data_IF_740431123079
#
_entry.id   IF_740431123079
#
_cell.length_a   1.000
_cell.length_b   1.000
_cell.length_c   1.000
_cell.angle_alpha   90.00
_cell.angle_beta   90.00
_cell.angle_gamma   90.00
#
_symmetry.space_group_name_H-M   'P 1'
#
loop_
_entity.id
_entity.type
_entity.pdbx_description
1 polymer ?
#
# COMPACT_ATOMS: atom_id res chain seq x y z
N UNK A 1 -8.31 24.21 4.50
CA UNK A 1 -10.11 24.60 4.00
C UNK A 1 -10.58 25.68 3.27
N UNK A 2 -10.72 26.60 3.75
CA UNK A 2 -10.90 27.80 3.09
C UNK A 2 -10.38 28.07 1.78
N UNK A 3 -9.11 27.77 1.37
CA UNK A 3 -8.33 28.09 0.30
C UNK A 3 -8.93 26.97 -0.80
N UNK A 4 -9.19 26.13 -0.65
CA UNK A 4 -8.97 24.74 -1.35
C UNK A 4 -10.85 24.68 -1.71
N UNK A 5 -11.76 25.66 -0.86
CA UNK A 5 -13.18 25.82 -1.04
C UNK A 5 -13.06 27.13 -1.84
N UNK A 6 -12.45 27.68 -2.30
CA UNK A 6 -12.38 29.27 -2.82
C UNK A 6 -11.98 28.78 -4.33
N UNK A 7 -11.34 28.01 -4.53
CA UNK A 7 -10.67 26.63 -5.68
C UNK A 7 -11.76 26.68 -6.58
N UNK A 8 -12.61 25.92 -5.85
CA UNK A 8 -14.26 25.53 -6.15
C UNK A 8 -13.33 23.98 -6.29
N UNK A 9 -12.72 23.27 -5.67
CA UNK A 9 -12.28 21.95 -5.56
C UNK A 9 -13.04 21.09 -4.62
N UNK A 10 -14.00 20.05 -4.90
CA UNK A 10 -14.32 19.39 -4.36
C UNK A 10 -13.78 17.86 -3.53
N UNK A 11 -13.74 17.97 -2.27
CA UNK A 11 -13.09 16.90 -2.00
C UNK A 11 -13.83 15.42 -1.16
N UNK A 12 -13.32 14.75 -0.66
CA UNK A 12 -13.62 13.67 0.24
C UNK A 12 -12.47 13.43 1.47
N UNK A 13 -13.18 14.07 2.87
CA UNK A 13 -12.83 13.67 3.68
C UNK A 13 -12.35 11.89 4.27
N UNK A 14 -11.26 12.09 4.44
CA UNK A 14 -10.20 10.65 4.62
C UNK A 14 -10.36 10.84 6.14
N UNK A 15 -9.64 11.01 6.84
CA UNK A 15 -9.21 11.63 8.22
C UNK A 15 -8.84 12.88 8.57
N UNK A 16 -8.87 13.08 10.29
CA UNK A 16 -8.29 14.18 11.04
C UNK A 16 -7.98 14.11 11.95
N UNK A 17 -6.75 14.33 11.61
CA UNK A 17 -5.76 14.15 12.77
C UNK A 17 -5.62 15.55 13.66
N UNK A 18 -5.27 15.48 15.17
CA UNK A 18 -5.13 16.88 15.63
C UNK A 18 -4.12 16.56 16.13
N UNK A 19 -2.87 17.70 16.07
CA UNK A 19 -1.51 17.51 16.61
C UNK A 19 -1.38 18.64 17.42
N UNK A 20 -0.47 18.76 18.24
CA UNK A 20 -0.17 19.89 19.02
C UNK A 20 0.87 20.68 18.83
N UNK A 21 1.00 21.48 18.91
CA UNK A 21 2.38 22.47 18.29
C UNK A 21 2.48 23.77 18.90
N UNK A 22 3.50 24.13 19.66
CA UNK A 22 3.81 25.36 20.29
C UNK A 22 2.53 25.43 21.44
N UNK A 23 2.33 24.66 21.93
CA UNK A 23 0.86 24.53 22.89
C UNK A 23 -0.22 24.98 22.19
N UNK A 24 -0.54 25.25 20.66
CA UNK A 24 -1.87 24.97 20.31
C UNK A 24 -2.07 23.77 19.12
N UNK A 25 -3.60 23.54 19.60
CA UNK A 25 -4.02 22.20 18.99
C UNK A 25 -4.20 22.93 17.10
N UNK A 26 -3.69 22.16 16.15
CA UNK A 26 -3.84 22.21 15.46
C UNK A 26 -4.83 20.99 14.73
N UNK A 27 -6.16 21.29 13.79
CA UNK A 27 -6.92 20.30 13.29
C UNK A 27 -6.07 19.73 11.78
N UNK A 28 -5.97 18.86 11.32
CA UNK A 28 -5.27 18.59 9.32
C UNK A 28 -6.42 17.63 9.61
N UNK A 29 -6.76 18.10 8.05
CA UNK A 29 -7.80 17.20 7.28
C UNK A 29 -6.67 16.99 6.42
N UNK A 30 -6.95 15.35 6.49
CA UNK A 30 -6.57 14.61 5.32
C UNK A 30 -7.83 14.32 3.88
N UNK A 31 -7.58 15.01 3.02
CA UNK A 31 -8.68 14.77 2.15
C UNK A 31 -8.35 14.33 0.40
N UNK A 32 -9.25 13.44 -0.05
CA UNK A 32 -8.77 13.26 -1.58
C UNK A 32 -9.62 14.48 -2.23
N UNK A 33 -9.08 14.69 -3.17
CA UNK A 33 -9.58 15.81 -4.45
C UNK A 33 -10.54 15.43 -4.79
N UNK A 34 -11.23 15.56 -5.58
CA UNK A 34 -12.27 15.28 -6.38
C UNK A 34 -11.93 15.86 -8.03
N UNK A 35 -10.82 15.80 -8.50
CA UNK A 35 -10.21 16.37 -9.52
C UNK A 35 -9.52 14.92 -10.65
N UNK A 36 -9.88 15.40 -11.88
CA UNK A 36 -9.05 14.53 -13.08
C UNK A 36 -7.44 14.39 -12.91
N UNK A 37 -6.99 13.31 -12.48
CA UNK A 37 -5.80 13.28 -12.15
C UNK A 37 -5.03 13.19 -13.31
N UNK A 38 -3.98 13.97 -13.87
CA UNK A 38 -3.11 13.79 -14.97
C UNK A 38 -2.83 12.72 -15.36
N UNK A 39 -2.79 11.68 -16.36
CA UNK A 39 -2.56 10.47 -16.63
C UNK A 39 -0.78 10.06 -15.85
N UNK A 40 -0.35 11.15 -16.19
CA UNK A 40 0.87 10.67 -15.99
C UNK A 40 1.74 10.83 -14.18
N UNK A 41 0.38 11.27 -13.62
CA UNK A 41 0.58 11.25 -12.29
C UNK A 41 -0.03 9.81 -11.32
N UNK A 42 -0.27 9.20 -12.28
CA UNK A 42 -1.23 7.67 -11.73
C UNK A 42 0.50 6.78 -11.11
N UNK A 43 1.08 7.26 -11.58
CA UNK A 43 2.86 7.00 -11.08
C UNK A 43 2.93 7.79 -9.91
N UNK A 44 3.10 7.73 -8.80
CA UNK A 44 3.56 9.22 -8.10
C UNK A 44 5.69 9.31 -8.11
N UNK A 45 6.09 8.11 -8.80
CA UNK A 45 7.37 8.56 -8.89
C UNK A 45 7.38 9.59 -10.23
N UNK A 46 6.49 9.46 -11.09
CA UNK A 46 6.71 10.56 -12.34
C UNK A 46 6.42 11.77 -11.54
N UNK A 47 6.24 12.27 -10.04
CA UNK A 47 6.05 13.71 -10.01
C UNK A 47 7.36 14.25 -10.39
N UNK A 48 8.27 13.50 -9.39
CA UNK A 48 9.48 13.83 -9.26
C UNK A 48 10.25 14.20 -10.42
N UNK A 49 9.99 13.68 -11.69
CA UNK A 49 10.83 13.81 -13.12
C UNK A 49 9.81 14.93 -13.71
N UNK A 50 8.26 15.37 -13.46
CA UNK A 50 7.66 16.11 -13.76
C UNK A 50 7.98 17.36 -14.35
N UNK A 51 8.12 18.23 -15.27
CA UNK A 51 8.58 19.36 -15.61
C UNK A 51 7.94 20.58 -15.42
N UNK A 52 6.37 20.42 -14.75
CA UNK A 52 5.76 21.10 -14.59
C UNK A 52 5.79 21.66 -13.35
N UNK A 53 6.34 20.76 -12.25
CA UNK A 53 6.60 21.23 -10.98
C UNK A 53 7.84 21.40 -10.69
N UNK A 54 7.88 22.53 -9.85
CA UNK A 54 9.29 23.49 -9.51
C UNK A 54 10.34 22.63 -9.42
N UNK A 55 11.10 22.66 -9.10
CA UNK A 55 12.75 21.81 -9.22
C UNK A 55 12.95 22.04 -7.69
N UNK A 56 12.83 22.51 -7.09
CA UNK A 56 12.71 22.67 -5.54
C UNK A 56 11.90 21.73 -5.06
N UNK A 57 10.72 21.81 -5.45
CA UNK A 57 9.54 20.98 -4.65
C UNK A 57 10.12 19.51 -5.04
N UNK A 58 10.53 19.57 -6.27
CA UNK A 58 10.17 17.90 -6.94
C UNK A 58 12.07 17.67 -6.72
N UNK A 59 13.12 18.28 -5.82
CA UNK A 59 14.26 17.70 -5.30
C UNK A 59 14.10 17.18 -3.43
N UNK A 60 12.92 18.06 -2.77
CA UNK A 60 12.39 18.15 -1.75
C UNK A 60 11.64 16.77 -1.68
N UNK A 61 10.39 16.43 -2.75
CA UNK A 61 10.22 14.95 -2.62
C UNK A 61 10.93 13.68 -2.79
N UNK A 62 12.10 13.86 -3.93
CA UNK A 62 13.02 12.78 -4.21
C UNK A 62 13.63 12.51 -2.73
N UNK A 63 14.27 13.65 -1.90
CA UNK A 63 15.05 13.43 -0.47
C UNK A 63 14.59 12.66 0.29
N UNK A 64 12.94 13.52 0.17
CA UNK A 64 12.01 13.48 1.61
C UNK A 64 11.17 11.84 1.42
N UNK A 65 11.41 11.48 0.29
CA UNK A 65 9.71 10.71 -0.25
C UNK A 65 10.22 8.74 0.02
N UNK A 66 9.77 8.77 1.22
CA UNK A 66 9.74 6.88 1.28
C UNK A 66 8.38 6.49 0.86
N UNK A 67 8.73 6.04 0.17
CA UNK A 67 6.96 5.04 -0.07
C UNK A 67 6.84 3.91 0.98
N UNK A 68 5.51 3.97 1.73
CA UNK A 68 5.65 2.95 2.75
C UNK A 68 4.72 2.02 2.19
N UNK A 69 4.81 0.88 1.96
CA UNK A 69 4.10 -0.14 1.66
C UNK A 69 3.77 -1.06 2.55
N UNK A 70 2.42 -1.92 3.09
CA UNK A 70 2.18 -3.01 3.92
C UNK A 70 1.41 -4.03 3.48
N UNK A 71 2.23 -4.84 3.81
CA UNK A 71 1.58 -6.29 3.15
C UNK A 71 1.15 -7.86 3.92
N UNK A 72 0.71 -8.48 3.64
CA UNK A 72 0.13 -9.60 4.50
C UNK A 72 0.15 -11.05 3.57
N UNK A 73 0.76 -12.16 4.71
CA UNK A 73 1.02 -13.22 4.07
C UNK A 73 -0.34 -14.05 4.82
N UNK A 74 -1.31 -14.01 4.42
CA UNK A 74 -2.80 -14.52 4.94
C UNK A 74 -2.32 -16.37 4.55
N UNK A 75 -2.71 -17.16 5.70
CA UNK A 75 -2.60 -18.17 6.04
C UNK A 75 -3.48 -18.99 6.00
N UNK A 76 -3.99 -19.99 5.71
CA UNK A 76 -5.42 -20.34 5.76
C UNK A 76 -4.99 -22.05 6.41
N UNK A 77 -6.04 -22.67 6.85
CA UNK A 77 -6.19 -23.72 8.07
C UNK A 77 -5.45 -25.20 7.34
N UNK A 78 -4.91 -25.44 6.05
CA UNK A 78 -3.88 -25.74 5.06
C UNK A 78 -2.48 -25.64 4.38
N UNK A 79 -2.34 -24.53 5.56
CA UNK A 79 -0.71 -23.71 5.28
C UNK A 79 -0.33 -23.49 4.15
N UNK A 80 -1.74 -22.54 3.53
CA UNK A 80 -1.50 -22.31 2.24
C UNK A 80 -1.75 -20.75 1.85
N UNK A 81 -0.83 -20.49 1.41
CA UNK A 81 -0.78 -17.94 1.13
C UNK A 81 -1.61 -18.00 -0.22
N UNK A 82 -2.60 -16.85 0.22
CA UNK A 82 -3.08 -16.04 -0.69
C UNK A 82 -2.52 -15.19 -1.57
N UNK A 83 -2.54 -15.07 -2.69
CA UNK A 83 -1.86 -14.41 -3.28
C UNK A 83 -2.76 -13.73 -4.63
N UNK A 84 -2.46 -12.65 -4.64
CA UNK A 84 -3.21 -11.57 -5.78
C UNK A 84 -2.64 -11.44 -6.69
N UNK A 85 -3.32 -11.71 -8.13
CA UNK A 85 -2.77 -11.32 -9.76
C UNK A 85 -2.99 -9.85 -9.92
N UNK A 86 -1.89 -9.28 -9.74
CA UNK A 86 -1.87 -7.24 -9.93
C UNK A 86 -2.47 -7.66 -11.66
N UNK A 87 -3.75 -6.62 -11.79
CA UNK A 87 -4.70 -6.25 -12.92
C UNK A 87 -3.83 -5.02 -13.70
N UNK A 88 -3.46 -4.15 -12.62
CA UNK A 88 -2.70 -2.77 -12.65
C UNK A 88 -1.44 -2.35 -11.94
N UNK A 89 -0.65 -1.32 -12.52
CA UNK A 89 0.32 -0.91 -11.54
C UNK A 89 1.52 -1.22 -11.55
N UNK A 90 2.43 -1.28 -10.86
CA UNK A 90 3.63 -1.21 -11.15
C UNK A 90 3.89 -3.63 -11.34
N UNK A 91 3.38 -4.04 -11.06
CA UNK A 91 3.43 -5.73 -10.70
C UNK A 91 2.20 -6.32 -11.89
N UNK A 92 1.68 -5.37 -12.75
CA UNK A 92 0.89 -5.35 -13.53
C UNK A 92 0.84 -7.45 -14.50
N UNK A 93 -0.14 -8.15 -14.26
CA UNK A 93 0.24 -9.69 -14.44
C UNK A 93 0.77 -10.37 -13.77
N UNK A 94 1.09 -10.19 -12.74
CA UNK A 94 2.22 -10.82 -11.83
C UNK A 94 1.52 -11.40 -10.62
N UNK A 95 1.58 -12.07 -9.58
CA UNK A 95 1.21 -12.69 -8.05
C UNK A 95 2.17 -11.70 -7.25
N UNK A 96 1.49 -11.37 -6.55
CA UNK A 96 1.88 -10.59 -5.08
C UNK A 96 1.27 -11.13 -4.03
N UNK A 97 1.90 -10.86 -2.47
CA UNK A 97 1.30 -10.97 -1.26
C UNK A 97 0.36 -9.84 -1.24
N UNK A 98 -1.18 -9.69 -0.85
CA UNK A 98 -1.94 -8.78 -0.64
C UNK A 98 -1.21 -7.72 -0.08
N UNK A 99 -1.72 -6.41 -0.15
CA UNK A 99 -0.93 -5.06 -0.06
C UNK A 99 -0.76 -3.99 -0.48
N UNK A 100 -0.72 -3.04 -0.22
CA UNK A 100 -0.34 -1.36 -1.11
C UNK A 100 0.23 -0.31 -0.27
N UNK A 101 -0.19 0.97 -0.71
CA UNK A 101 0.14 1.69 -0.07
C UNK A 101 -0.54 2.17 1.18
N UNK A 102 0.61 2.38 2.58
CA UNK A 102 -0.21 3.18 3.61
C UNK A 102 -0.27 4.72 3.33
N UNK A 103 -1.75 4.75 4.18
CA UNK A 103 -1.89 5.92 3.52
C UNK A 103 -1.69 7.11 4.63
N UNK A 104 -1.46 8.15 3.87
CA UNK A 104 -1.01 9.36 5.49
C UNK A 104 -1.85 9.66 6.49
N UNK A 105 -0.68 9.51 7.40
CA UNK A 105 -1.62 9.23 9.12
C UNK A 105 -2.16 8.17 9.66
N UNK A 106 -1.81 6.98 8.43
CA UNK A 106 -2.37 5.59 8.99
C UNK A 106 -0.98 4.95 9.03
N UNK A 107 -1.68 3.92 10.18
CA UNK A 107 -0.25 3.12 10.97
C UNK A 107 -0.03 2.02 10.14
N UNK A 108 1.15 1.02 9.84
CA UNK A 108 1.36 0.42 8.76
C UNK A 108 -0.07 -0.99 8.98
N UNK A 109 0.01 -1.50 10.43
CA UNK A 109 -0.91 -2.32 10.03
C UNK A 109 -2.41 -2.32 9.93
N UNK A 110 -2.99 -1.15 10.34
CA UNK A 110 -4.02 -0.57 9.72
C UNK A 110 -4.37 -0.56 8.17
N UNK A 111 -3.00 -0.26 7.46
CA UNK A 111 -3.15 -0.29 6.07
C UNK A 111 -2.92 -1.72 5.62
N UNK A 112 -2.42 -2.75 6.21
CA UNK A 112 -2.74 -3.81 6.14
C UNK A 112 -3.63 -4.64 5.84
N UNK A 113 -4.93 -4.42 6.94
CA UNK A 113 -5.47 -4.72 7.33
C UNK A 113 -7.01 -4.05 6.33
N UNK A 114 -6.57 -2.92 5.66
CA UNK A 114 -7.31 -2.27 4.73
C UNK A 114 -7.06 -2.42 3.22
N UNK A 115 -6.14 -2.84 3.04
CA UNK A 115 -5.46 -3.46 1.87
C UNK A 115 -6.22 -4.64 1.45
N UNK A 116 -5.83 -5.94 2.26
CA UNK A 116 -6.64 -7.16 2.43
C UNK A 116 -8.06 -6.91 2.08
N UNK A 117 -8.95 -5.97 2.59
CA UNK A 117 -10.17 -6.28 2.49
C UNK A 117 -10.76 -5.87 1.46
N UNK A 118 -9.39 -4.31 0.32
CA UNK A 118 -10.03 -4.01 -0.41
C UNK A 118 -9.34 -4.64 -1.51
N UNK A 119 -8.20 -5.84 -1.90
CA UNK A 119 -7.97 -6.71 -2.96
C UNK A 119 -8.78 -7.88 -2.69
N UNK A 120 -8.79 -8.49 -1.57
CA UNK A 120 -9.32 -9.72 -1.69
C UNK A 120 -10.93 -10.02 -1.13
N UNK A 121 -11.36 -8.71 -0.40
CA UNK A 121 -12.26 -8.53 0.08
C UNK A 121 -12.93 -9.81 1.55
N UNK A 122 -11.66 -9.84 1.91
CA UNK A 122 -11.35 -10.65 3.34
C UNK A 122 -10.96 -9.40 4.56
N UNK A 123 -12.21 -10.04 5.32
CA UNK A 123 -12.03 -9.63 7.07
C UNK A 123 -10.54 -9.74 7.50
N UNK A 124 -9.63 -9.36 8.31
CA UNK A 124 -8.54 -9.76 8.68
C UNK A 124 -8.86 -8.99 9.93
N UNK A 125 -7.91 -9.67 11.35
CA UNK A 125 -7.70 -8.49 12.20
C UNK A 125 -6.07 -9.15 12.45
N UNK A 126 -5.23 -7.66 12.57
CA UNK A 126 -4.11 -8.20 12.39
C UNK A 126 -3.50 -7.27 13.94
N UNK A 127 -2.31 -8.00 14.66
CA UNK A 127 -1.88 -7.14 15.71
C UNK A 127 -0.68 -6.59 15.30
N UNK A 128 0.50 -5.13 16.11
CA UNK A 128 1.56 -5.18 15.52
C UNK A 128 2.72 -6.09 15.56
N UNK A 129 2.52 -7.18 16.34
CA UNK A 129 3.49 -7.88 17.12
C UNK A 129 3.70 -9.02 16.09
N UNK A 130 2.40 -9.32 14.83
CA UNK A 130 2.27 -9.95 13.98
C UNK A 130 3.59 -10.22 12.60
N UNK A 131 4.45 -8.79 13.11
CA UNK A 131 4.84 -8.21 11.96
C UNK A 131 6.11 -9.48 11.94
N UNK A 132 6.59 -9.69 10.70
CA UNK A 132 7.44 -10.78 9.92
C UNK A 132 8.55 -10.13 9.74
N UNK A 133 8.63 -8.77 8.81
CA UNK A 133 9.82 -8.20 8.01
C UNK A 133 9.49 -6.74 8.07
N UNK A 134 10.49 -5.79 8.16
CA UNK A 134 10.48 -4.70 7.98
C UNK A 134 11.50 -4.87 7.15
N UNK A 135 11.53 -4.36 5.95
CA UNK A 135 12.59 -3.92 4.84
C UNK A 135 12.35 -2.72 3.79
N UNK A 136 13.98 -2.69 3.25
CA UNK A 136 14.03 -1.70 2.33
C UNK A 136 14.38 -1.78 1.48
N UNK A 137 13.93 -0.75 0.05
CA UNK A 137 14.53 -1.48 -1.36
C UNK A 137 14.12 -0.06 -2.09
N UNK A 138 15.58 0.02 -2.94
CA UNK A 138 14.77 0.66 -4.07
C UNK A 138 14.72 -0.20 -5.64
N UNK A 139 13.66 0.49 -6.41
CA UNK A 139 13.13 -0.11 -7.17
C UNK A 139 13.12 0.36 -8.71
N UNK A 140 12.94 1.64 -8.29
CA UNK A 140 12.79 2.58 -9.58
C UNK A 140 14.35 3.20 -10.44
N UNK A 141 14.51 3.61 -11.09
CA UNK A 141 15.88 4.13 -11.87
C UNK A 141 15.56 5.57 -11.27
N UNK A 142 14.94 6.53 -10.41
CA UNK A 142 15.16 7.50 -10.08
C UNK A 142 15.12 7.19 -8.79
N UNK A 143 16.01 5.68 -8.13
CA UNK A 143 16.23 5.94 -6.50
C UNK A 143 15.31 5.89 -5.56
N UNK A 144 13.83 5.96 -6.02
CA UNK A 144 13.04 6.19 -4.81
C UNK A 144 13.06 4.32 -4.13
N UNK A 145 12.52 5.23 -2.68
CA UNK A 145 13.06 4.20 -1.36
C UNK A 145 11.44 3.80 -1.19
N UNK A 146 11.82 2.22 -1.24
CA UNK A 146 10.18 1.77 -0.71
C UNK A 146 10.58 1.00 1.06
N UNK A 147 9.88 1.14 1.81
CA UNK A 147 10.27 0.73 3.28
C UNK A 147 8.70 -0.65 3.57
N UNK A 148 8.60 -1.48 3.27
CA UNK A 148 7.81 -2.81 3.88
C UNK A 148 7.59 -3.01 4.83
N UNK A 149 6.79 -3.49 5.48
CA UNK A 149 5.94 -3.72 6.81
C UNK A 149 5.33 -5.50 6.72
N UNK A 150 6.18 -6.11 6.68
CA UNK A 150 5.05 -7.49 6.12
C UNK A 150 4.28 -8.13 7.52
N UNK A 151 3.32 -8.49 7.36
CA UNK A 151 2.65 -9.00 8.65
C UNK A 151 2.11 -10.60 8.20
N UNK A 152 1.85 -11.02 9.13
CA UNK A 152 1.23 -12.28 9.11
C UNK A 152 0.04 -12.70 9.52
N UNK A 153 -0.88 -12.96 9.22
CA UNK A 153 -2.62 -13.12 9.71
C UNK A 153 -2.53 -15.16 9.31
N UNK A 154 -3.19 -15.89 10.39
CA UNK A 154 -3.94 -16.76 9.97
C UNK A 154 -5.46 -16.90 9.93
N UNK A 155 -6.02 -17.21 8.83
CA UNK A 155 -7.24 -17.12 9.01
C UNK A 155 -8.33 -18.60 9.01
N UNK A 156 -9.29 -18.82 9.81
CA UNK A 156 -10.07 -20.10 9.99
C UNK A 156 -11.06 -20.19 8.94
N UNK A 157 -11.27 -21.59 8.96
CA UNK A 157 -12.85 -21.62 7.98
C UNK A 157 -12.39 -21.54 6.49
N UNK A 158 -13.39 -21.58 5.54
CA UNK A 158 -13.29 -21.57 4.13
C UNK A 158 -13.43 -19.99 3.46
N UNK A 159 -12.39 -19.26 2.76
CA UNK A 159 -12.32 -17.75 2.40
C UNK A 159 -12.84 -18.21 1.20
N UNK A 160 -13.88 -17.42 0.74
CA UNK A 160 -14.05 -17.31 -0.72
C UNK A 160 -13.81 -15.29 -0.82
N UNK A 161 -12.65 -15.45 -2.13
CA UNK A 161 -12.49 -14.34 -1.99
C UNK A 161 -13.07 -13.37 -3.69
N UNK A 162 -13.52 -12.21 -2.76
CA UNK A 162 -13.84 -11.08 -3.83
C UNK A 162 -12.89 -10.02 -4.24
N UNK A 163 -12.31 -10.36 -5.23
CA UNK A 163 -10.94 -9.31 -5.55
C UNK A 163 -11.41 -8.11 -6.22
N UNK A 164 -11.16 -6.91 -6.11
CA UNK A 164 -11.33 -5.70 -6.54
C UNK A 164 -11.00 -5.80 -8.12
N UNK A 165 -12.19 -5.76 -8.88
CA UNK A 165 -12.10 -6.18 -10.47
C UNK A 165 -11.53 -5.07 -11.51
N UNK A 166 -11.17 -4.05 -10.40
CA UNK A 166 -10.30 -3.05 -11.26
C UNK A 166 -9.08 -3.05 -11.18
N UNK A 167 -8.63 -3.77 -9.70
CA UNK A 167 -7.58 -3.62 -9.10
C UNK A 167 -6.47 -5.25 -9.56
N UNK A 168 -7.36 -5.86 -9.41
CA UNK A 168 -6.66 -7.25 -8.78
C UNK A 168 -7.40 -8.48 -10.09
N UNK A 169 -6.85 -9.44 -11.00
CA UNK A 169 -7.32 -9.92 -11.68
C UNK A 169 -8.02 -11.42 -11.57
N UNK A 170 -6.96 -12.00 -10.05
CA UNK A 170 -7.53 -12.99 -9.62
C UNK A 170 -6.83 -13.41 -8.17
N UNK A 171 -7.61 -14.26 -7.25
CA UNK A 171 -6.86 -14.22 -5.81
C UNK A 171 -7.01 -15.60 -6.01
N UNK A 172 -6.21 -16.73 -5.57
CA UNK A 172 -5.57 -17.97 -5.34
C UNK A 172 -5.02 -18.37 -4.02
N UNK A 173 -5.36 -19.22 -3.67
CA UNK A 173 -4.46 -19.90 -2.42
C UNK A 173 -3.03 -21.21 -2.84
N UNK A 174 -2.33 -20.68 -2.46
CA UNK A 174 -0.78 -21.16 -2.91
C UNK A 174 0.06 -21.53 -1.76
N UNK A 175 0.38 -23.08 -2.19
CA UNK A 175 1.41 -23.75 -0.96
C UNK A 175 2.57 -22.79 -0.70
N UNK A 176 3.58 -22.72 -0.09
CA UNK A 176 4.73 -21.54 0.48
C UNK A 176 5.44 -21.73 -0.81
N UNK A 177 5.99 -23.19 -1.28
CA UNK A 177 6.49 -23.07 -2.64
C UNK A 177 6.27 -22.37 -4.00
N UNK A 178 5.04 -23.14 -4.15
CA UNK A 178 4.41 -22.44 -5.29
C UNK A 178 3.92 -20.27 -4.93
N UNK A 179 4.33 -20.21 -3.57
CA UNK A 179 4.06 -18.65 -3.36
C UNK A 179 5.45 -18.11 -3.93
N UNK A 180 6.15 -18.49 -3.32
CA UNK A 180 7.89 -18.08 -3.52
C UNK A 180 8.50 -18.50 -5.41
N UNK A 181 7.62 -19.40 -6.03
CA UNK A 181 8.33 -19.93 -7.33
C UNK A 181 7.50 -18.22 -7.66
N UNK A 182 6.08 -17.99 -7.73
CA UNK A 182 5.27 -17.10 -8.31
C UNK A 182 5.43 -15.76 -7.60
N UNK A 183 5.84 -15.62 -6.41
CA UNK A 183 6.27 -13.76 -6.06
C UNK A 183 6.94 -13.31 -6.77
N UNK A 184 6.27 -12.03 -7.78
CA UNK A 184 6.96 -11.12 -7.97
C UNK A 184 7.88 -10.23 -7.24
N UNK A 185 7.62 -10.24 -6.31
CA UNK A 185 8.05 -8.45 -5.55
C UNK A 185 9.19 -9.39 -5.01
N UNK A 186 10.50 -8.82 -4.77
CA UNK A 186 11.86 -9.02 -3.73
C UNK A 186 11.32 -8.94 -1.99
N UNK A 187 10.59 -8.09 -1.84
CA UNK A 187 10.05 -8.00 -0.65
C UNK A 187 9.08 -9.39 -0.20
N UNK A 188 8.07 -9.69 -0.88
CA UNK A 188 7.40 -10.91 -1.15
C UNK A 188 8.44 -12.00 -0.67
N UNK A 189 9.03 -12.28 -1.74
CA UNK A 189 10.21 -13.37 -1.90
C UNK A 189 10.70 -13.56 -0.72
N UNK A 190 11.46 -12.45 0.01
CA UNK A 190 12.01 -12.53 1.16
C UNK A 190 11.09 -12.66 2.76
N UNK A 191 10.25 -12.26 2.56
CA UNK A 191 9.25 -12.88 3.76
C UNK A 191 9.03 -13.85 3.83
N UNK A 192 8.25 -14.21 2.57
CA UNK A 192 7.75 -15.82 2.22
C UNK A 192 9.09 -17.10 2.91
N UNK A 193 10.40 -16.22 2.64
CA UNK A 193 11.39 -16.97 3.05
C UNK A 193 11.82 -17.15 4.67
N UNK A 194 11.23 -16.06 5.19
CA UNK A 194 11.11 -16.21 6.84
C UNK A 194 9.82 -17.08 6.95
N UNK A 195 9.29 -17.74 6.39
CA UNK A 195 8.34 -18.79 6.89
C UNK A 195 8.54 -20.22 6.65
N UNK A 196 9.75 -20.44 6.42
CA UNK A 196 9.84 -21.57 5.72
C UNK A 196 11.22 -21.88 6.74
#
# INVERSE_FOLDING_TARGET
VDEVETMGIRWTERRINRIQFDGVTHEVIYALPEIEWPEHWTWKDKLVSDSCVHPLARECVYRSMHRVVAKVILINSQNEIAMAKVKRGFFSGHWTLPGGFVDYAEHPVEGAVREVKEELGVSVEIDEKDIVQIAERIFTSEGIQFLSFTYKCYIEGEVQFNPKADEIEEARWFSIQQALANAASLFDVEALRMMT
#
